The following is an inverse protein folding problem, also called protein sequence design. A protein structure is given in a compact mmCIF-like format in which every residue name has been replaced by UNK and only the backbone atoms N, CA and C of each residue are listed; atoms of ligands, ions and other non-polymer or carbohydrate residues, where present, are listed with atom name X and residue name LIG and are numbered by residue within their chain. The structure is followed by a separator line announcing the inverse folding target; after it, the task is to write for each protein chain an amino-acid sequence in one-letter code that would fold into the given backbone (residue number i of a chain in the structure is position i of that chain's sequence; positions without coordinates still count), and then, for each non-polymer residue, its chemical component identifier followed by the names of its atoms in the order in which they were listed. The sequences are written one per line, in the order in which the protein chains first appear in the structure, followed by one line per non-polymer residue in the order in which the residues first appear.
data_IF_194245808104
#
_entry.id   IF_194245808104
#
_cell.length_a   1.000
_cell.length_b   1.000
_cell.length_c   1.000
_cell.angle_alpha   90.00
_cell.angle_beta   90.00
_cell.angle_gamma   90.00
#
_symmetry.space_group_name_H-M   'P 1'
#
loop_
_entity.id
_entity.type
_entity.pdbx_description
1 polymer ?
#
# COMPACT_ATOMS: atom_id res chain seq x y z
N UNK A 1 7.11 30.39 -4.01
CA UNK A 1 5.81 30.89 -2.97
C UNK A 1 6.48 32.29 -2.27
N UNK A 2 5.94 33.30 -2.36
CA UNK A 2 5.82 34.06 -1.09
C UNK A 2 5.36 33.66 0.31
N UNK A 3 6.23 34.80 1.13
CA UNK A 3 6.25 34.46 2.70
C UNK A 3 4.55 34.63 3.19
N UNK A 4 4.17 35.61 2.28
CA UNK A 4 2.64 35.86 2.16
C UNK A 4 1.66 34.85 1.75
N UNK A 5 1.81 33.76 1.12
CA UNK A 5 0.82 32.69 1.10
C UNK A 5 0.79 31.43 1.83
N UNK A 6 2.02 31.39 2.93
CA UNK A 6 2.28 30.62 4.33
C UNK A 6 1.77 31.24 5.34
N UNK A 7 1.62 32.62 5.67
CA UNK A 7 1.22 32.99 6.76
C UNK A 7 -0.70 33.54 6.61
N UNK A 8 -0.88 33.28 5.74
CA UNK A 8 -2.75 33.42 5.47
C UNK A 8 -3.05 32.25 4.56
N UNK A 9 -3.14 31.11 5.73
CA UNK A 9 -3.75 29.99 5.41
C UNK A 9 -5.30 30.17 4.99
N UNK A 10 -5.49 30.52 3.76
CA UNK A 10 -7.25 30.92 3.52
C UNK A 10 -7.18 29.43 3.17
N UNK A 11 -5.67 28.68 2.37
CA UNK A 11 -5.71 27.41 1.47
C UNK A 11 -5.85 26.31 2.51
N UNK A 12 -7.33 25.43 2.26
CA UNK A 12 -7.47 24.56 2.73
C UNK A 12 -6.59 23.10 2.73
N UNK A 13 -5.51 23.60 1.45
CA UNK A 13 -4.45 22.25 1.18
C UNK A 13 -3.14 23.14 0.70
N UNK A 14 -2.12 22.24 1.33
CA UNK A 14 -0.63 22.64 1.20
C UNK A 14 -0.08 21.22 0.39
N UNK A 15 0.38 21.94 -0.40
CA UNK A 15 1.49 21.24 -1.46
C UNK A 15 3.30 21.86 -1.54
N UNK A 16 3.93 20.41 -1.06
CA UNK A 16 5.20 20.57 -0.84
C UNK A 16 6.41 20.17 -2.20
N UNK A 17 5.12 19.56 -3.17
CA UNK A 17 5.73 18.95 -4.19
C UNK A 17 6.36 20.47 -5.08
N UNK A 18 6.05 21.67 -4.70
CA UNK A 18 6.44 22.47 -5.67
C UNK A 18 7.52 23.43 -5.09
N UNK A 19 8.29 22.55 -3.68
CA UNK A 19 8.89 23.34 -2.63
C UNK A 19 10.10 22.36 -1.87
N UNK A 20 11.21 22.15 -2.31
CA UNK A 20 12.20 21.29 -1.07
C UNK A 20 12.10 21.58 -0.12
N UNK A 21 11.20 22.93 0.63
CA UNK A 21 11.37 23.00 2.02
C UNK A 21 10.04 22.83 3.05
N UNK A 22 9.89 22.23 3.44
CA UNK A 22 8.87 22.11 4.29
C UNK A 22 8.89 23.64 5.50
N UNK A 23 7.95 24.59 5.65
CA UNK A 23 8.07 25.39 6.50
C UNK A 23 8.15 25.13 8.11
N UNK A 24 9.25 25.63 8.53
CA UNK A 24 9.53 24.82 9.85
C UNK A 24 8.62 24.89 10.81
N UNK A 25 7.76 25.85 10.97
CA UNK A 25 6.40 25.82 11.52
C UNK A 25 5.38 26.44 10.63
N UNK A 26 4.37 25.92 10.18
CA UNK A 26 2.83 26.68 10.27
C UNK A 26 2.35 27.29 11.47
N UNK A 27 1.56 28.59 11.62
CA UNK A 27 0.72 28.88 12.41
C UNK A 27 -0.09 28.32 12.35
N UNK A 28 -0.60 28.30 14.08
CA UNK A 28 -1.55 27.45 14.37
C UNK A 28 -3.56 27.19 13.54
N UNK A 29 -3.32 28.56 13.44
CA UNK A 29 -4.55 28.58 12.44
C UNK A 29 -4.47 27.81 11.33
N UNK A 30 -3.29 27.64 10.38
CA UNK A 30 -3.16 26.94 9.21
C UNK A 30 -3.15 25.55 9.58
N UNK A 31 -2.33 24.84 10.68
CA UNK A 31 -2.67 23.86 11.00
C UNK A 31 -4.10 23.35 11.64
N UNK A 32 -4.87 23.96 12.28
CA UNK A 32 -6.23 23.97 12.19
C UNK A 32 -7.18 23.80 11.21
N UNK A 33 -6.87 24.31 10.05
CA UNK A 33 -8.03 24.51 9.03
C UNK A 33 -7.26 23.89 8.31
N UNK A 34 -6.33 23.02 7.96
CA UNK A 34 -5.78 22.30 6.94
C UNK A 34 -5.89 21.26 6.86
N UNK A 35 -6.87 20.88 5.53
CA UNK A 35 -7.77 19.70 5.37
C UNK A 35 -6.59 18.58 4.43
N UNK A 36 -6.03 19.49 3.28
CA UNK A 36 -4.88 18.41 2.50
C UNK A 36 -3.60 18.60 2.71
N UNK A 37 -2.95 17.55 3.07
CA UNK A 37 -1.40 17.72 3.09
C UNK A 37 -0.79 16.92 1.97
N UNK A 38 0.07 17.64 1.19
CA UNK A 38 0.70 16.60 0.32
C UNK A 38 2.15 17.24 0.37
N UNK A 39 2.93 15.90 0.47
CA UNK A 39 4.32 15.92 0.62
C UNK A 39 5.47 15.18 -0.01
N UNK A 40 6.05 15.87 -1.15
CA UNK A 40 6.81 15.83 -1.84
C UNK A 40 8.00 14.89 -1.54
N UNK A 41 9.50 14.50 -2.25
CA UNK A 41 10.46 13.69 -1.73
C UNK A 41 11.20 14.46 -0.53
N UNK A 42 10.43 13.15 0.94
CA UNK A 42 11.83 14.41 2.09
C UNK A 42 11.93 12.45 2.93
N UNK A 43 12.86 12.91 4.43
CA UNK A 43 12.79 11.96 5.24
C UNK A 43 11.99 11.96 6.29
N UNK A 44 11.43 10.81 6.90
CA UNK A 44 10.96 10.91 7.89
C UNK A 44 11.81 10.09 9.00
N UNK A 45 12.10 10.19 10.24
CA UNK A 45 13.00 8.98 10.72
C UNK A 45 12.09 9.60 12.47
N UNK A 46 12.80 8.81 13.02
CA UNK A 46 12.10 8.73 14.70
C UNK A 46 13.21 9.46 15.69
N UNK A 47 14.52 9.44 14.86
CA UNK A 47 15.53 9.82 15.34
C UNK A 47 15.78 11.39 14.91
N UNK A 48 16.20 12.61 16.01
CA UNK A 48 16.93 14.07 15.80
C UNK A 48 18.27 13.58 15.80
N UNK A 49 18.55 13.91 14.13
CA UNK A 49 19.75 14.29 13.27
C UNK A 49 20.05 15.44 13.66
N UNK A 50 20.72 16.15 14.15
CA UNK A 50 21.18 17.75 14.29
C UNK A 50 21.21 18.57 12.49
N UNK A 51 21.52 17.56 12.14
CA UNK A 51 22.65 17.84 10.09
C UNK A 51 21.14 17.83 9.25
N UNK A 52 20.25 17.56 9.34
CA UNK A 52 19.00 17.73 7.80
C UNK A 52 18.34 18.26 7.74
N UNK A 53 17.93 18.83 6.91
CA UNK A 53 17.07 19.87 6.78
C UNK A 53 15.33 19.53 6.08
N UNK A 54 15.03 18.98 7.56
CA UNK A 54 13.87 18.00 7.51
C UNK A 54 12.63 18.43 7.49
N UNK A 55 12.02 17.64 6.66
CA UNK A 55 10.05 17.57 6.74
C UNK A 55 9.51 17.08 8.33
N UNK A 56 11.02 16.39 9.00
CA UNK A 56 10.62 16.24 10.41
C UNK A 56 9.45 17.16 11.00
N UNK A 57 9.90 18.84 11.36
CA UNK A 57 8.93 19.44 11.90
C UNK A 57 7.35 18.91 12.32
N UNK A 58 6.67 18.87 10.81
CA UNK A 58 5.65 18.49 11.02
C UNK A 58 5.09 17.42 11.95
N UNK A 59 6.40 16.13 11.95
CA UNK A 59 5.85 14.60 12.45
C UNK A 59 6.81 15.19 13.99
N UNK A 60 7.52 15.46 14.38
CA UNK A 60 8.19 16.19 15.27
C UNK A 60 7.25 16.55 16.99
N UNK A 61 6.30 17.65 16.25
CA UNK A 61 5.21 18.04 17.18
C UNK A 61 3.71 17.09 17.72
N UNK A 62 3.91 15.77 16.28
CA UNK A 62 3.40 14.80 17.12
C UNK A 62 3.39 13.85 18.65
N UNK A 63 5.00 13.91 18.53
CA UNK A 63 5.33 13.08 19.58
C UNK A 63 5.60 13.89 20.93
N UNK A 64 5.36 15.63 20.96
CA UNK A 64 5.60 16.32 21.63
C UNK A 64 4.34 16.99 22.61
N UNK A 65 3.45 16.48 21.61
CA UNK A 65 2.03 16.96 22.20
C UNK A 65 1.40 15.15 22.29
N UNK A 66 1.06 14.69 23.27
CA UNK A 66 0.32 13.25 23.12
C UNK A 66 -1.28 13.65 23.11
N UNK A 67 -1.79 15.23 23.58
CA UNK A 67 -3.29 15.31 23.53
C UNK A 67 -3.26 15.90 22.22
N UNK A 68 -2.79 16.81 21.95
CA UNK A 68 -2.84 17.38 20.59
C UNK A 68 -2.13 17.17 19.21
N UNK A 69 -3.21 16.51 18.19
CA UNK A 69 -2.73 15.98 17.75
C UNK A 69 -1.82 16.90 16.30
N UNK A 70 -1.40 16.47 15.64
CA UNK A 70 -1.09 17.89 14.65
C UNK A 70 -1.99 17.73 13.50
N UNK A 71 -2.18 18.83 13.15
CA UNK A 71 -3.82 19.10 12.64
C UNK A 71 -4.92 18.38 12.17
N UNK A 72 -5.78 18.84 13.41
CA UNK A 72 -6.87 17.90 13.48
C UNK A 72 -8.35 18.04 12.16
N UNK A 73 -8.05 18.99 11.75
CA UNK A 73 -9.12 19.00 10.45
C UNK A 73 -8.68 18.01 9.20
N UNK A 74 -7.09 17.65 9.37
CA UNK A 74 -6.29 16.92 8.06
C UNK A 74 -7.64 15.73 7.79
N UNK A 75 -7.99 15.74 6.67
CA UNK A 75 -8.90 14.37 6.27
C UNK A 75 -8.47 13.89 4.98
N UNK A 76 -7.30 14.66 3.91
CA UNK A 76 -6.27 14.00 3.10
C UNK A 76 -4.98 14.03 3.78
N UNK A 77 -4.40 13.05 3.63
CA UNK A 77 -2.64 12.77 3.40
C UNK A 77 -2.16 12.57 2.26
N UNK A 78 -1.06 13.05 1.59
CA UNK A 78 -0.58 12.59 0.30
C UNK A 78 1.06 12.61 0.46
N UNK A 79 2.02 11.19 0.49
CA UNK A 79 3.19 11.24 0.71
C UNK A 79 3.98 10.65 -0.41
N UNK A 80 4.60 11.62 -1.06
CA UNK A 80 4.90 11.11 -2.45
C UNK A 80 6.73 11.32 -2.33
N UNK A 81 7.52 10.16 -2.60
CA UNK A 81 8.59 9.54 -2.41
C UNK A 81 9.29 9.80 -1.57
N UNK A 82 8.87 9.57 -0.28
CA UNK A 82 9.06 9.72 1.17
C UNK A 82 9.81 8.62 1.64
N UNK A 83 10.83 8.84 2.26
CA UNK A 83 11.83 7.59 2.84
C UNK A 83 11.23 7.51 4.77
N UNK A 84 11.16 6.31 4.94
CA UNK A 84 10.88 6.12 6.64
C UNK A 84 12.22 5.73 6.74
N UNK A 85 12.68 6.60 7.39
CA UNK A 85 14.60 6.00 8.29
C UNK A 85 14.18 5.82 10.02
N UNK A 86 15.07 4.59 9.75
CA UNK A 86 14.86 4.00 11.43
C UNK A 86 13.42 4.57 12.07
N UNK A 87 12.22 4.14 11.81
CA UNK A 87 10.85 3.59 12.40
C UNK A 87 11.11 2.47 13.39
N UNK A 88 10.60 2.73 14.42
CA UNK A 88 10.39 1.86 15.71
C UNK A 88 9.07 1.63 15.67
N UNK A 89 9.05 0.28 15.95
CA UNK A 89 7.60 -0.56 15.51
C UNK A 89 6.04 0.06 16.28
N UNK A 90 6.88 1.11 17.69
CA UNK A 90 5.81 1.28 18.49
C UNK A 90 5.41 2.76 18.36
N UNK A 91 5.89 3.31 17.20
CA UNK A 91 5.38 4.60 16.66
C UNK A 91 4.01 4.08 15.89
N UNK A 92 3.00 4.79 15.60
CA UNK A 92 1.86 4.83 14.78
C UNK A 92 1.53 5.91 14.09
N UNK A 93 2.69 6.37 12.99
CA UNK A 93 2.70 8.16 12.32
C UNK A 93 1.42 8.68 12.07
N UNK A 94 0.34 7.72 11.96
CA UNK A 94 -0.88 8.08 11.68
C UNK A 94 -1.73 8.07 12.18
N UNK A 95 -1.96 7.53 13.65
CA UNK A 95 -2.85 7.27 14.64
C UNK A 95 -3.24 8.57 15.23
N UNK A 96 -2.41 9.83 15.11
CA UNK A 96 -2.36 11.23 15.86
C UNK A 96 -3.26 11.99 14.43
N UNK A 97 -3.61 11.64 13.75
CA UNK A 97 -4.15 12.30 12.73
C UNK A 97 -5.56 11.92 12.56
N UNK A 98 -6.48 12.25 13.82
CA UNK A 98 -8.10 11.87 14.48
C UNK A 98 -9.31 12.56 13.26
N UNK A 99 -9.07 13.19 12.00
CA UNK A 99 -9.84 13.20 11.16
C UNK A 99 -9.52 12.31 9.69
N UNK A 100 -8.14 11.74 9.65
CA UNK A 100 -7.87 11.11 8.69
C UNK A 100 -8.56 10.82 7.93
N UNK A 101 -9.34 10.35 6.46
CA UNK A 101 -10.12 9.49 5.69
C UNK A 101 -8.81 9.30 4.57
N UNK A 102 -8.41 9.86 4.14
CA UNK A 102 -7.61 9.42 2.78
C UNK A 102 -5.93 9.14 2.81
N UNK A 103 -5.49 8.67 2.76
CA UNK A 103 -3.78 8.28 2.67
C UNK A 103 -3.91 7.73 1.32
N UNK A 104 -2.84 8.29 0.83
CA UNK A 104 -1.84 8.19 -0.04
C UNK A 104 -0.16 8.01 0.47
N UNK A 105 0.20 7.03 -0.29
CA UNK A 105 1.63 6.58 -0.18
C UNK A 105 2.63 6.00 -1.74
N UNK A 106 2.89 6.96 -2.15
CA UNK A 106 3.30 6.57 -3.61
C UNK A 106 4.76 6.66 -3.75
N UNK A 107 5.30 5.64 -4.64
CA UNK A 107 6.73 5.82 -4.93
C UNK A 107 7.27 5.81 -2.93
N UNK A 108 6.86 5.80 -2.17
CA UNK A 108 7.88 5.53 -0.76
C UNK A 108 8.84 4.50 -0.02
N UNK A 109 9.58 4.56 0.61
CA UNK A 109 10.01 3.61 0.83
C UNK A 109 10.45 3.39 2.30
N UNK A 110 11.06 2.22 2.93
CA UNK A 110 11.52 2.08 4.13
C UNK A 110 12.67 1.69 4.26
N UNK A 111 13.84 2.13 4.97
CA UNK A 111 15.27 1.45 5.43
C UNK A 111 15.00 0.30 6.41
N UNK A 112 15.63 -0.46 6.20
CA UNK A 112 16.19 -1.48 6.70
C UNK A 112 16.26 -1.11 8.19
N UNK A 113 15.11 -1.26 9.37
CA UNK A 113 15.66 -1.64 10.94
C UNK A 113 15.19 -2.81 11.51
N UNK A 114 15.35 -3.39 12.45
CA UNK A 114 15.55 -4.74 12.86
C UNK A 114 14.23 -4.73 13.01
N UNK A 115 13.34 -3.87 12.70
CA UNK A 115 11.48 -4.02 12.98
C UNK A 115 11.09 -4.54 11.54
N UNK A 116 10.44 -5.86 11.83
CA UNK A 116 9.92 -6.45 10.44
C UNK A 116 8.38 -5.89 10.15
N UNK A 117 8.30 -4.79 10.97
CA UNK A 117 6.14 -4.73 11.01
C UNK A 117 6.54 -2.99 10.72
N UNK A 118 5.75 -2.94 9.75
CA UNK A 118 5.17 -1.74 9.29
C UNK A 118 3.82 -1.15 9.37
N UNK A 119 3.39 -0.21 10.59
CA UNK A 119 1.90 0.00 11.00
C UNK A 119 1.58 1.38 10.28
N UNK A 120 0.52 0.73 9.75
CA UNK A 120 -0.51 2.06 9.36
C UNK A 120 -2.23 2.05 9.61
N UNK A 121 -2.06 2.78 11.02
CA UNK A 121 -3.43 2.84 11.47
C UNK A 121 -3.59 4.29 11.36
N UNK A 122 -5.12 4.54 11.57
CA UNK A 122 -5.76 5.65 11.59
C UNK A 122 -7.49 5.33 11.46
N UNK A 123 -8.05 5.86 12.71
CA UNK A 123 -9.59 5.02 13.12
C UNK A 123 -10.33 5.95 12.12
N UNK A 124 -10.79 6.35 11.28
CA UNK A 124 -11.41 7.63 10.60
C UNK A 124 -10.86 7.44 9.00
N UNK A 125 -10.13 6.41 8.84
CA UNK A 125 -9.90 6.09 7.17
C UNK A 125 -10.24 5.52 6.41
N UNK A 126 -11.20 5.92 5.96
CA UNK A 126 -12.10 5.10 4.80
C UNK A 126 -11.55 5.04 3.46
N UNK A 127 -9.88 5.16 2.84
CA UNK A 127 -9.21 5.80 1.72
C UNK A 127 -7.53 5.39 1.87
N UNK A 128 -7.24 3.95 1.91
CA UNK A 128 -6.02 3.73 1.59
C UNK A 128 -5.39 3.48 0.03
N UNK A 129 -4.15 4.33 -0.37
CA UNK A 129 -3.79 3.54 -1.54
C UNK A 129 -2.46 3.60 -1.46
N UNK A 130 -1.63 2.96 -1.95
CA UNK A 130 -0.18 2.42 -1.67
C UNK A 130 0.12 1.95 -2.92
N UNK A 131 0.93 2.70 -3.58
CA UNK A 131 1.74 2.55 -5.16
C UNK A 131 3.31 2.89 -5.49
N UNK A 132 4.14 1.81 -5.69
CA UNK A 132 5.41 1.81 -5.60
C UNK A 132 5.92 1.41 -4.32
N UNK A 133 5.61 1.39 -3.64
CA UNK A 133 5.88 1.10 -2.35
C UNK A 133 7.49 0.28 -1.88
N UNK A 134 8.45 0.58 -1.59
CA UNK A 134 9.84 0.02 -1.57
C UNK A 134 9.67 -0.59 0.07
N UNK A 135 9.47 -1.51 0.19
CA UNK A 135 9.87 -2.63 1.46
C UNK A 135 10.87 -3.53 1.63
N UNK A 136 11.36 -3.47 2.34
CA UNK A 136 12.46 -5.06 2.02
C UNK A 136 11.27 -6.06 2.28
N UNK A 137 11.51 -7.75 1.68
CA UNK A 137 10.94 -8.40 1.17
C UNK A 137 10.87 -9.11 2.51
N UNK A 138 11.34 -9.15 3.72
CA UNK A 138 11.04 -9.33 5.26
C UNK A 138 10.32 -9.23 6.04
N UNK A 139 9.86 -7.74 5.84
CA UNK A 139 8.93 -6.71 6.64
C UNK A 139 7.37 -7.06 6.30
N UNK A 140 6.49 -7.38 7.06
CA UNK A 140 5.11 -7.27 7.06
C UNK A 140 4.42 -5.93 7.17
N UNK A 141 3.50 -5.04 6.00
CA UNK A 141 2.59 -4.00 6.30
C UNK A 141 1.41 -4.27 7.17
N UNK A 142 1.05 -3.91 8.36
CA UNK A 142 -0.03 -4.17 9.22
C UNK A 142 -1.02 -3.01 8.90
N UNK A 143 -1.99 -2.90 8.73
CA UNK A 143 -2.76 -2.45 8.38
C UNK A 143 -4.32 -2.38 9.42
N UNK A 144 -4.50 -1.19 10.33
CA UNK A 144 -5.65 -1.19 11.37
C UNK A 144 -6.34 -0.01 11.27
N UNK A 145 -7.58 -0.11 10.23
CA UNK A 145 -8.46 0.93 9.81
C UNK A 145 -9.65 0.58 9.74
N UNK A 146 -10.41 0.63 11.21
CA UNK A 146 -12.19 -0.25 11.28
C UNK A 146 -12.82 0.59 10.19
N UNK A 147 -12.97 1.86 9.74
CA UNK A 147 -14.07 2.75 8.66
C UNK A 147 -13.15 2.40 7.15
N UNK A 148 -12.32 1.62 6.99
CA UNK A 148 -11.58 1.56 5.94
C UNK A 148 -12.47 0.69 4.72
N UNK A 149 -12.84 1.89 4.03
CA UNK A 149 -13.78 1.23 2.77
C UNK A 149 -13.10 0.77 1.19
N UNK A 150 -12.15 1.43 1.04
CA UNK A 150 -11.55 1.35 -0.05
C UNK A 150 -9.82 1.36 0.20
N UNK A 151 -9.38 0.05 -0.69
CA UNK A 151 -8.11 0.11 -0.52
C UNK A 151 -7.26 -0.47 -1.63
N UNK A 152 -6.48 0.08 -2.17
CA UNK A 152 -5.65 0.11 -3.49
C UNK A 152 -4.40 -0.18 -3.63
N UNK A 153 -3.53 -1.30 -3.69
CA UNK A 153 -2.16 -1.33 -3.63
C UNK A 153 -1.76 -1.92 -4.74
N UNK A 154 -1.03 -0.67 -5.47
CA UNK A 154 -0.37 -1.25 -6.66
C UNK A 154 1.32 -1.27 -6.32
N UNK A 155 2.21 -2.50 -6.84
CA UNK A 155 3.39 -2.26 -6.89
C UNK A 155 3.99 -3.34 -6.93
N UNK A 156 5.29 -4.05 -6.04
CA UNK A 156 5.26 -5.12 -5.74
C UNK A 156 4.94 -5.63 -4.41
N UNK A 157 4.52 -7.48 -4.55
CA UNK A 157 3.97 -7.78 -3.39
C UNK A 157 4.47 -7.50 -1.88
N UNK A 158 4.13 -6.94 -0.89
CA UNK A 158 4.32 -6.82 0.05
C UNK A 158 3.56 -7.94 1.22
N UNK A 159 4.25 -8.41 2.14
CA UNK A 159 3.66 -9.26 2.82
C UNK A 159 2.74 -8.23 4.14
N UNK A 160 1.44 -8.22 3.49
CA UNK A 160 0.22 -7.42 3.79
C UNK A 160 -0.47 -8.12 5.17
N UNK A 161 -0.95 -7.84 6.28
CA UNK A 161 -1.75 -8.14 7.50
C UNK A 161 -2.84 -7.18 7.33
N UNK A 162 -4.27 -7.02 7.62
CA UNK A 162 -5.47 -6.81 7.95
C UNK A 162 -5.96 -6.85 9.18
N UNK A 163 -5.94 -5.79 10.09
CA UNK A 163 -6.33 -6.08 10.93
C UNK A 163 -7.74 -4.97 11.51
N UNK A 164 -9.01 -5.69 12.29
CA UNK A 164 -10.24 -4.94 12.36
C UNK A 164 -10.52 -4.03 11.34
N UNK A 165 -9.81 -4.02 9.96
CA UNK A 165 -11.27 -4.04 8.49
C UNK A 165 -11.74 -4.57 7.88
N UNK A 166 -12.07 -5.52 8.47
CA UNK A 166 -12.95 -6.98 7.36
C UNK A 166 -14.23 -6.52 7.74
N UNK A 167 -14.79 -5.62 8.48
CA UNK A 167 -16.25 -5.43 8.20
C UNK A 167 -16.86 -3.95 7.02
N UNK A 168 -15.91 -3.33 7.06
CA UNK A 168 -15.94 -1.79 6.48
C UNK A 168 -15.72 -2.12 4.97
N UNK A 169 -14.64 -2.64 4.66
CA UNK A 169 -13.94 -3.04 3.16
C UNK A 169 -14.95 -3.70 1.98
N UNK A 170 -15.42 -2.10 1.18
CA UNK A 170 -16.52 -2.12 0.21
C UNK A 170 -15.47 -2.66 -1.06
N UNK A 171 -14.45 -2.20 -1.12
CA UNK A 171 -13.53 -2.27 -2.51
C UNK A 171 -12.34 -2.78 -2.30
N UNK A 172 -11.57 -3.80 -2.89
CA UNK A 172 -9.99 -3.83 -2.74
C UNK A 172 -9.40 -3.95 -4.37
N UNK A 173 -8.63 -3.25 -4.39
CA UNK A 173 -7.26 -3.30 -6.01
C UNK A 173 -6.43 -3.56 -5.33
N UNK A 174 -5.92 -4.60 -6.28
CA UNK A 174 -4.52 -5.00 -5.92
C UNK A 174 -4.26 -5.19 -7.62
N UNK A 175 -3.01 -4.53 -7.58
CA UNK A 175 -2.47 -4.42 -9.12
C UNK A 175 -0.98 -4.17 -8.96
N UNK A 176 -0.49 -6.09 -9.49
CA UNK A 176 1.06 -6.39 -8.65
C UNK A 176 1.61 -6.25 -9.95
N UNK A 177 3.19 -5.55 -10.31
CA UNK A 177 4.09 -6.00 -11.00
C UNK A 177 4.53 -7.66 -10.87
N UNK A 178 5.68 -7.47 -12.18
CA UNK A 178 6.71 -8.56 -11.93
C UNK A 178 8.03 -7.79 -11.33
N UNK A 179 8.69 -8.59 -10.68
CA UNK A 179 10.10 -8.18 -10.21
C UNK A 179 10.75 -7.91 -11.38
N UNK A 180 11.86 -7.05 -11.52
CA UNK A 180 13.04 -7.28 -12.60
C UNK A 180 13.25 -8.61 -12.85
N UNK A 181 14.13 -8.99 -14.03
CA UNK A 181 14.18 -10.43 -14.05
C UNK A 181 15.91 -10.90 -13.49
N UNK A 182 16.13 -10.04 -12.54
CA UNK A 182 17.66 -10.34 -12.27
C UNK A 182 16.94 -11.08 -10.60
N UNK A 183 15.90 -10.31 -10.09
CA UNK A 183 15.20 -11.66 -9.05
C UNK A 183 14.48 -12.30 -9.27
N UNK A 184 13.20 -12.38 -10.39
CA UNK A 184 12.64 -13.50 -10.75
C UNK A 184 13.53 -15.07 -10.97
N UNK A 185 15.14 -15.19 -11.52
CA UNK A 185 15.46 -16.31 -10.92
C UNK A 185 15.58 -16.91 -9.82
N UNK A 186 15.54 -16.06 -8.73
CA UNK A 186 15.77 -16.68 -7.92
C UNK A 186 14.63 -17.33 -6.70
N UNK A 187 14.68 -19.24 -7.13
CA UNK A 187 13.31 -19.68 -6.44
C UNK A 187 12.73 -19.39 -5.25
N UNK A 188 14.19 -19.28 -4.15
CA UNK A 188 13.13 -19.07 -3.26
C UNK A 188 12.56 -17.37 -3.22
N UNK A 189 12.42 -16.25 -3.81
CA UNK A 189 12.06 -15.36 -3.83
C UNK A 189 10.71 -15.22 -4.59
N UNK A 190 10.89 -16.27 -5.25
CA UNK A 190 9.45 -16.79 -6.04
C UNK A 190 8.41 -17.32 -5.15
N UNK A 191 9.15 -18.66 -4.45
CA UNK A 191 8.16 -19.02 -3.25
C UNK A 191 7.71 -18.21 -2.02
N UNK A 192 8.60 -17.11 -1.63
CA UNK A 192 8.07 -16.19 -0.61
C UNK A 192 7.32 -15.35 -0.97
N UNK A 193 7.27 -14.92 -1.87
CA UNK A 193 6.11 -14.03 -2.77
C UNK A 193 5.03 -14.96 -3.20
N UNK A 194 4.80 -15.66 -3.72
CA UNK A 194 3.20 -16.46 -3.72
C UNK A 194 2.94 -16.84 -2.21
N UNK A 195 3.85 -17.50 -1.79
CA UNK A 195 3.44 -17.31 0.20
C UNK A 195 2.72 -16.14 0.44
N UNK A 196 3.66 -15.09 0.76
CA UNK A 196 2.87 -13.36 1.17
C UNK A 196 1.41 -13.36 0.35
N UNK A 197 1.52 -13.45 -1.34
CA UNK A 197 0.28 -13.20 -1.70
C UNK A 197 -1.12 -14.12 -1.12
N UNK A 198 -0.72 -15.61 -1.26
CA UNK A 198 -1.16 -16.32 -0.63
C UNK A 198 -2.17 -15.94 0.69
N UNK A 199 -1.12 -15.54 1.55
CA UNK A 199 -1.85 -14.98 3.17
C UNK A 199 -2.91 -13.19 2.71
N UNK A 200 -2.20 -12.42 1.93
CA UNK A 200 -2.55 -10.89 1.37
C UNK A 200 -4.10 -11.52 1.23
N UNK A 201 -4.15 -12.59 0.10
CA UNK A 201 -5.60 -12.54 -0.66
C UNK A 201 -6.36 -13.70 0.35
N UNK A 202 -6.07 -14.11 1.40
CA UNK A 202 -7.12 -14.63 2.19
C UNK A 202 -7.59 -14.13 3.56
N UNK A 203 -6.38 -12.66 3.72
CA UNK A 203 -7.08 -11.99 4.80
C UNK A 203 -8.42 -10.88 3.71
N UNK A 204 -8.39 -11.18 2.77
CA UNK A 204 -9.35 -10.31 1.72
C UNK A 204 -10.24 -10.83 1.08
N UNK A 205 -11.15 -12.23 1.75
CA UNK A 205 -11.94 -13.14 1.08
C UNK A 205 -13.03 -12.94 1.49
N UNK A 206 -13.73 -11.89 2.69
CA UNK A 206 -14.79 -11.64 2.61
C UNK A 206 -15.25 -9.91 2.31
N UNK A 207 -14.41 -9.26 1.43
CA UNK A 207 -14.75 -7.99 0.74
C UNK A 207 -16.03 -8.22 0.04
N UNK A 208 -16.62 -6.90 -0.56
CA UNK A 208 -17.53 -7.03 -1.07
C UNK A 208 -17.56 -7.07 -2.77
N UNK A 209 -16.24 -6.44 -3.16
CA UNK A 209 -15.62 -6.06 -4.28
C UNK A 209 -14.23 -6.76 -3.98
N UNK A 210 -13.71 -7.75 -4.64
CA UNK A 210 -11.69 -7.82 -4.84
C UNK A 210 -11.21 -7.74 -6.33
N UNK A 211 -10.98 -6.93 -6.69
CA UNK A 211 -10.17 -7.06 -8.03
C UNK A 211 -8.57 -7.04 -7.49
N UNK A 212 -8.09 -8.02 -8.17
CA UNK A 212 -6.87 -8.30 -8.62
C UNK A 212 -5.88 -8.90 -9.77
N UNK A 213 -5.20 -7.86 -9.75
CA UNK A 213 -4.26 -7.79 -11.11
C UNK A 213 -3.00 -8.07 -11.34
N UNK A 214 -2.25 -8.72 -11.93
CA UNK A 214 -0.74 -9.00 -12.32
C UNK A 214 -0.44 -8.75 -13.35
N UNK A 215 0.37 -8.03 -13.37
CA UNK A 215 1.02 -7.35 -14.97
C UNK A 215 2.56 -7.89 -15.12
N UNK A 216 2.75 -8.57 -16.58
CA UNK A 216 4.08 -9.44 -17.09
C UNK A 216 4.36 -8.53 -17.84
N UNK A 217 5.82 -7.50 -17.78
CA UNK A 217 6.22 -6.77 -18.07
C UNK A 217 6.67 -7.09 -20.27
N UNK A 218 6.70 -8.39 -19.92
CA UNK A 218 6.32 -9.07 -21.27
C UNK A 218 5.46 -10.05 -22.28
N UNK A 219 4.75 -10.54 -21.05
CA UNK A 219 4.14 -12.03 -20.91
C UNK A 219 2.14 -11.87 -20.65
N UNK A 220 1.83 -10.71 -20.89
CA UNK A 220 0.61 -9.82 -20.18
C UNK A 220 0.44 -10.04 -18.71
N UNK A 221 -1.28 -10.21 -19.00
CA UNK A 221 -1.79 -9.41 -17.56
C UNK A 221 -2.87 -10.87 -17.33
N UNK A 222 -2.82 -11.30 -15.89
CA UNK A 222 -3.45 -12.08 -15.18
C UNK A 222 -4.47 -10.77 -14.84
N UNK A 223 -5.89 -11.22 -14.30
CA UNK A 223 -6.84 -10.59 -13.98
C UNK A 223 -7.62 -11.64 -13.11
N UNK A 224 -7.95 -11.09 -11.54
CA UNK A 224 -9.24 -12.02 -11.09
C UNK A 224 -10.41 -10.74 -10.75
N UNK A 225 -11.39 -10.56 -11.22
CA UNK A 225 -12.41 -9.84 -10.19
C UNK A 225 -13.28 -10.72 -9.62
N UNK A 226 -13.80 -10.39 -8.14
CA UNK A 226 -14.74 -11.30 -7.41
C UNK A 226 -15.59 -9.72 -7.18
N UNK A 227 -16.98 -10.24 -7.26
CA UNK A 227 -17.89 -9.09 -6.49
C UNK A 227 -19.05 -10.14 -5.78
N UNK A 228 -19.85 -9.39 -5.12
CA UNK A 228 -21.24 -10.33 -4.39
C UNK A 228 -21.95 -10.98 -4.90
N UNK A 229 -21.80 -10.65 -6.69
CA UNK A 229 -22.32 -11.50 -7.54
C UNK A 229 -21.91 -12.80 -8.30
N UNK A 230 -20.86 -12.39 -8.56
CA UNK A 230 -20.01 -12.70 -9.99
C UNK A 230 -18.55 -13.30 -9.63
N UNK A 231 -17.86 -13.87 -9.93
CA UNK A 231 -16.29 -14.45 -9.81
C UNK A 231 -15.88 -14.78 -10.97
N UNK A 232 -14.87 -14.03 -11.68
CA UNK A 232 -14.49 -13.96 -13.13
C UNK A 232 -12.97 -14.12 -12.87
N UNK A 233 -12.71 -14.88 -14.00
CA UNK A 233 -10.74 -14.81 -14.31
C UNK A 233 -10.38 -14.67 -16.10
N UNK A 234 -10.17 -13.39 -15.89
CA UNK A 234 -9.13 -13.20 -17.29
C UNK A 234 -7.92 -12.93 -17.28
N UNK A 235 -7.50 -13.91 -18.72
CA UNK A 235 -6.14 -13.48 -19.06
C UNK A 235 -6.44 -12.60 -19.98
N UNK A 236 -5.32 -11.79 -20.07
CA UNK A 236 -5.38 -10.89 -21.26
C UNK A 236 -4.19 -10.44 -21.58
N UNK A 237 -3.70 -10.85 -23.20
CA UNK A 237 -2.37 -10.73 -23.88
C UNK A 237 -1.54 -11.45 -23.43
N UNK A 238 -1.12 -12.69 -22.87
CA UNK A 238 -0.41 -13.62 -22.40
C UNK A 238 0.56 -14.10 -23.70
N UNK A 239 1.54 -13.09 -23.94
CA UNK A 239 2.60 -13.20 -24.64
C UNK A 239 3.89 -14.64 -23.92
N UNK A 240 3.62 -16.01 -24.28
CA UNK A 240 4.33 -16.51 -23.58
C UNK A 240 3.50 -17.62 -22.89
N UNK A 241 4.55 -18.87 -22.44
CA UNK A 241 3.78 -20.37 -22.11
C UNK A 241 2.66 -19.46 -20.17
N UNK A 242 1.73 -19.65 -20.71
CA UNK A 242 0.67 -19.38 -19.64
C UNK A 242 1.09 -20.35 -18.65
N UNK A 243 1.31 -21.36 -18.43
CA UNK A 243 2.33 -22.78 -17.80
C UNK A 243 2.63 -22.20 -16.62
N UNK A 244 3.62 -20.96 -16.55
CA UNK A 244 4.55 -20.54 -15.50
C UNK A 244 3.83 -19.95 -14.45
N UNK A 245 3.02 -19.37 -14.95
CA UNK A 245 1.86 -18.77 -13.61
C UNK A 245 0.39 -19.24 -13.38
N UNK A 246 0.10 -20.18 -14.57
CA UNK A 246 -1.01 -21.04 -14.15
C UNK A 246 -1.42 -21.88 -12.88
N UNK A 247 -0.03 -22.13 -12.10
CA UNK A 247 -0.24 -22.94 -10.68
C UNK A 247 0.18 -21.42 -10.02
N UNK A 248 0.06 -20.22 -10.11
CA UNK A 248 0.38 -18.97 -9.24
C UNK A 248 -1.08 -18.71 -9.02
N UNK A 249 -1.91 -18.65 -10.10
CA UNK A 249 -3.39 -18.25 -10.30
C UNK A 249 -4.19 -19.77 -9.66
N UNK A 250 -3.75 -20.56 -10.06
CA UNK A 250 -4.38 -21.63 -9.36
C UNK A 250 -4.35 -21.50 -7.42
N UNK A 251 -3.08 -21.60 -7.20
CA UNK A 251 -3.11 -20.74 -5.69
C UNK A 251 -3.54 -19.60 -5.23
N UNK A 252 -3.92 -18.84 -5.90
CA UNK A 252 -4.57 -17.58 -6.01
C UNK A 252 -6.13 -18.32 -5.57
N UNK A 253 -6.63 -18.35 -6.70
CA UNK A 253 -8.02 -19.05 -6.71
C UNK A 253 -8.46 -20.01 -5.72
N UNK A 254 -7.68 -21.34 -5.20
CA UNK A 254 -7.60 -22.09 -4.29
C UNK A 254 -7.76 -21.48 -2.95
N UNK A 255 -6.59 -20.00 -2.67
CA UNK A 255 -6.91 -19.12 -1.74
C UNK A 255 -7.65 -18.22 -1.29
N UNK A 256 -8.56 -18.57 -1.87
CA UNK A 256 -9.89 -17.76 -1.94
C UNK A 256 -10.93 -18.41 -1.56
N UNK A 257 -10.94 -19.85 -1.82
CA UNK A 257 -11.54 -20.92 -1.47
C UNK A 257 -12.94 -20.48 -3.07
N UNK A 258 -12.57 -20.44 -4.02
CA UNK A 258 -13.08 -20.89 -5.06
C UNK A 258 -12.87 -22.09 -6.00
N UNK A 259 -13.78 -22.86 -5.24
CA UNK A 259 -12.85 -24.44 -5.89
C UNK A 259 -13.42 -24.96 -6.95
N UNK A 260 -14.35 -24.41 -7.48
CA UNK A 260 -14.94 -24.75 -9.17
C UNK A 260 -14.15 -23.75 -10.03
N UNK A 261 -13.67 -22.71 -9.77
CA UNK A 261 -12.84 -22.26 -11.02
C UNK A 261 -11.31 -22.61 -10.81
N UNK A 262 -11.12 -22.61 -9.20
CA UNK A 262 -9.64 -24.24 -9.47
C UNK A 262 -9.90 -25.18 -10.05
N UNK A 263 -10.81 -25.79 -10.10
CA UNK A 263 -10.91 -27.05 -10.57
C UNK A 263 -10.98 -26.87 -12.69
N UNK A 264 -11.40 -25.59 -12.78
CA UNK A 264 -11.25 -25.20 -14.34
C UNK A 264 -9.75 -24.96 -14.60
N UNK A 265 -9.23 -24.51 -13.31
CA UNK A 265 -7.59 -23.63 -13.95
C UNK A 265 -6.72 -25.31 -14.05
N UNK A 266 -7.48 -25.85 -12.97
CA UNK A 266 -6.48 -27.57 -13.24
C UNK A 266 -6.89 -28.25 -14.27
N UNK A 267 -7.86 -28.42 -14.97
CA UNK A 267 -8.57 -28.93 -16.11
C UNK A 267 -7.40 -28.15 -17.41
N UNK A 268 -7.39 -26.96 -17.44
CA UNK A 268 -6.32 -26.51 -17.97
C UNK A 268 -5.59 -26.83 -18.17
N UNK A 269 -4.73 -26.88 -16.99
CA UNK A 269 -3.30 -27.12 -16.69
C UNK A 269 -3.01 -28.28 -17.41
N UNK A 270 -3.80 -29.72 -16.76
CA UNK A 270 -4.19 -30.82 -17.27
C UNK A 270 -3.98 -31.11 -18.60
N UNK A 271 -4.78 -30.57 -19.77
CA UNK A 271 -4.95 -30.63 -20.88
C UNK A 271 -4.06 -30.30 -21.82
N UNK A 272 -3.35 -29.34 -21.22
CA UNK A 272 -1.83 -29.16 -21.60
C UNK A 272 -0.44 -29.57 -21.31
N UNK A 273 -0.21 -29.91 -20.05
CA UNK A 273 0.55 -31.35 -20.32
C UNK A 273 0.66 -32.57 -20.56
N UNK A 274 -1.09 -33.22 -21.12
CA UNK A 274 -0.87 -33.98 -22.23
C UNK A 274 -0.71 -33.70 -23.26
N UNK A 275 -1.50 -32.62 -23.77
CA UNK A 275 -0.75 -32.27 -25.26
C UNK A 275 0.78 -32.34 -25.57
N UNK A 276 2.18 -32.16 -24.91
CA UNK A 276 3.03 -32.78 -24.91
C UNK A 276 3.70 -33.89 -24.62
N UNK A 277 2.97 -34.90 -24.55
CA UNK A 277 2.84 -36.30 -24.46
C UNK A 277 2.83 -37.27 -25.33
N UNK A 278 2.34 -36.34 -26.75
CA UNK A 278 1.55 -36.73 -28.01
C UNK A 278 2.43 -35.54 -28.85
#
# INVERSE_FOLDING_TARGET
MSKYAITHCIAKEFDTNATTKFPPCLDEECQTQLKTLKLGPCCISSYVTSSSSDCFAVFRNIDRNPMGGCFPSLTTLQLYKVEFDNYQNDMNLFSNFSSLENLLLIGCSMKLDNNLIFNISAPRMTSLTISDFDICYMMRLEISAPTLKLFNLKGNPLWLSMKNCHQALEEVKIDLFQPPEEDARKKILKEVRIFHLKRMIKGLCHTNSLRVSFTFSSKGKFLLYQNSHVIEVKFVDLKGTEEEWLPVALLIVRGLGFNQLADELEEKLDKRVRSWLH
#
